data_IF_331865479406
#
_entry.id   IF_331865479406
#
_cell.length_a   1.000
_cell.length_b   1.000
_cell.length_c   1.000
_cell.angle_alpha   90.00
_cell.angle_beta   90.00
_cell.angle_gamma   90.00
#
_symmetry.space_group_name_H-M   'P 1'
#
loop_
_entity.id
_entity.type
_entity.pdbx_description
1 polymer ?
#
# COMPACT_ATOMS: atom_id res chain seq x y z
N UNK A 1 -4.51 17.43 -30.22
CA UNK A 1 -4.65 16.01 -29.75
C UNK A 1 -5.61 15.15 -29.43
N UNK A 2 -6.33 13.95 -30.01
CA UNK A 2 -7.92 13.72 -29.39
C UNK A 2 -8.04 13.58 -28.03
N UNK A 3 -9.01 14.04 -27.23
CA UNK A 3 -9.28 14.19 -26.17
C UNK A 3 -9.72 12.53 -26.10
N UNK A 4 -8.69 11.87 -24.71
CA UNK A 4 -8.40 10.60 -24.16
C UNK A 4 -9.88 9.94 -24.19
N UNK A 5 -10.77 9.27 -24.19
CA UNK A 5 -12.02 8.70 -23.92
C UNK A 5 -12.03 8.76 -22.09
N UNK A 6 -13.33 8.92 -21.74
CA UNK A 6 -13.16 9.18 -20.03
C UNK A 6 -13.11 7.47 -19.47
N UNK A 7 -12.54 7.26 -17.96
CA UNK A 7 -12.28 6.37 -17.81
C UNK A 7 -13.44 5.48 -17.25
N UNK A 8 -14.18 4.45 -17.87
CA UNK A 8 -15.19 3.81 -17.00
C UNK A 8 -15.28 2.49 -16.66
N UNK A 9 -15.72 2.19 -15.70
CA UNK A 9 -15.69 0.63 -15.44
C UNK A 9 -17.46 0.76 -15.89
N UNK A 10 -17.84 -0.79 -16.64
CA UNK A 10 -18.75 -0.88 -17.33
C UNK A 10 -19.23 -2.78 -17.11
N UNK A 11 -20.25 -2.63 -15.88
CA UNK A 11 -20.32 -4.12 -15.28
C UNK A 11 -21.66 -4.45 -16.60
N UNK A 12 -21.34 -5.55 -16.95
CA UNK A 12 -22.29 -6.35 -17.88
C UNK A 12 -22.77 -7.67 -17.33
N UNK A 13 -23.58 -7.91 -16.55
CA UNK A 13 -24.74 -8.83 -16.17
C UNK A 13 -24.94 -9.94 -17.13
N UNK A 14 -24.91 -11.32 -17.12
CA UNK A 14 -25.68 -12.84 -17.63
C UNK A 14 -26.47 -13.13 -17.18
N UNK A 15 -26.52 -13.25 -15.52
CA UNK A 15 -27.86 -13.65 -15.19
C UNK A 15 -27.69 -12.80 -13.73
N UNK A 16 -29.09 -12.75 -13.30
CA UNK A 16 -29.57 -12.68 -11.79
C UNK A 16 -29.19 -13.31 -10.52
N UNK A 17 -29.66 -13.27 -9.54
CA UNK A 17 -29.04 -14.04 -8.50
C UNK A 17 -29.66 -15.12 -8.38
N UNK A 18 -31.08 -15.29 -9.55
CA UNK A 18 -31.30 -17.02 -9.28
C UNK A 18 -30.86 -17.67 -10.62
N UNK A 19 -30.22 -17.33 -11.05
CA UNK A 19 -29.37 -17.97 -12.27
C UNK A 19 -30.43 -17.35 -13.64
N UNK A 20 -31.19 -16.84 -13.86
CA UNK A 20 -32.13 -16.53 -14.57
C UNK A 20 -31.25 -15.71 -15.58
N UNK A 21 -31.52 -16.00 -16.90
CA UNK A 21 -30.47 -14.63 -17.70
C UNK A 21 -31.34 -13.23 -17.84
N UNK A 22 -30.30 -12.69 -18.08
CA UNK A 22 -30.58 -11.01 -17.70
C UNK A 22 -29.15 -10.01 -18.65
N UNK A 23 -29.78 -9.40 -19.62
CA UNK A 23 -28.58 -8.29 -20.31
C UNK A 23 -28.97 -7.04 -19.76
N UNK A 24 -28.42 -6.88 -18.90
CA UNK A 24 -28.30 -5.48 -18.08
C UNK A 24 -27.05 -4.69 -18.58
N UNK A 25 -26.47 -3.93 -18.66
CA UNK A 25 -24.91 -3.09 -18.59
C UNK A 25 -25.53 -1.74 -17.89
N UNK A 26 -24.87 -1.63 -17.09
CA UNK A 26 -24.39 -0.24 -16.18
C UNK A 26 -22.91 0.20 -16.20
N UNK A 27 -22.90 1.42 -16.64
CA UNK A 27 -21.52 2.19 -16.34
C UNK A 27 -21.40 3.23 -15.54
N UNK A 28 -20.35 2.73 -14.93
CA UNK A 28 -19.25 3.94 -13.64
C UNK A 28 -18.32 4.66 -14.30
N UNK A 29 -19.01 5.90 -14.74
CA UNK A 29 -17.79 6.59 -14.91
C UNK A 29 -16.74 6.88 -13.52
N UNK A 30 -15.37 6.93 -13.97
CA UNK A 30 -14.30 7.33 -12.79
C UNK A 30 -13.96 8.56 -12.98
N UNK A 31 -14.59 9.67 -12.59
CA UNK A 31 -13.78 11.02 -11.86
C UNK A 31 -12.51 10.80 -11.53
N UNK A 32 -11.35 11.08 -12.01
CA UNK A 32 -9.83 11.13 -11.37
C UNK A 32 -9.87 11.51 -10.29
N UNK A 33 -9.57 10.83 -9.35
CA UNK A 33 -9.08 11.77 -8.20
C UNK A 33 -7.67 11.95 -8.28
N UNK A 34 -7.18 12.98 -8.66
CA UNK A 34 -6.00 13.53 -8.39
C UNK A 34 -5.31 13.58 -6.89
N UNK A 35 -4.47 12.88 -6.80
CA UNK A 35 -3.72 12.59 -5.27
C UNK A 35 -2.00 13.17 -6.04
N UNK A 36 -1.79 14.22 -5.11
CA UNK A 36 -0.18 14.63 -5.63
C UNK A 36 -0.05 14.50 -6.85
N UNK A 37 -0.36 15.13 -7.74
CA UNK A 37 -0.12 14.94 -9.24
C UNK A 37 -0.19 13.39 -10.31
N UNK A 38 -0.53 12.45 -9.41
CA UNK A 38 -0.62 11.13 -9.97
C UNK A 38 -2.33 11.12 -10.13
N UNK A 39 -2.78 10.35 -10.96
CA UNK A 39 -3.85 9.96 -11.14
C UNK A 39 -3.99 8.55 -11.17
N UNK A 40 -4.40 8.15 -9.82
CA UNK A 40 -4.90 6.45 -9.64
C UNK A 40 -6.31 6.13 -10.03
N UNK A 41 -6.51 5.60 -11.37
CA UNK A 41 -7.23 4.55 -11.54
C UNK A 41 -7.75 3.23 -10.62
N UNK A 42 -6.02 2.88 -10.56
CA UNK A 42 -6.59 1.23 -9.93
C UNK A 42 -7.25 1.06 -7.88
N UNK A 43 -7.34 2.46 -7.69
CA UNK A 43 -7.87 2.12 -6.15
C UNK A 43 -9.47 2.31 -6.43
N UNK A 44 -9.77 3.17 -7.10
CA UNK A 44 -11.11 3.56 -7.56
C UNK A 44 -11.71 1.65 -8.15
N UNK A 45 -11.16 1.42 -9.05
CA UNK A 45 -11.38 0.04 -9.50
C UNK A 45 -11.55 -1.18 -7.96
N UNK A 46 -10.44 -1.10 -7.29
CA UNK A 46 -10.93 -1.99 -6.41
C UNK A 46 -12.02 -2.26 -5.60
N UNK A 47 -12.21 -0.20 -5.40
CA UNK A 47 -13.30 -0.04 -4.48
C UNK A 47 -14.71 -0.37 -5.20
N UNK A 48 -14.58 0.17 -5.84
CA UNK A 48 -16.28 -0.22 -6.87
C UNK A 48 -16.18 -1.76 -7.24
N UNK A 49 -15.14 -2.64 -7.67
CA UNK A 49 -15.23 -3.96 -8.31
C UNK A 49 -15.06 -5.00 -6.89
N UNK A 50 -14.52 -4.74 -5.88
CA UNK A 50 -14.73 -5.50 -4.54
C UNK A 50 -15.39 -6.23 -4.68
N UNK A 51 -16.77 -5.89 -3.94
CA UNK A 51 -18.32 -6.90 -3.80
C UNK A 51 -18.26 -8.04 -4.94
N UNK A 52 -17.58 -7.69 -5.98
CA UNK A 52 -17.82 -8.88 -7.10
C UNK A 52 -16.70 -10.07 -7.03
N UNK A 53 -15.78 -9.77 -5.91
CA UNK A 53 -15.06 -10.57 -6.27
C UNK A 53 -14.29 -10.86 -7.46
N UNK A 54 -13.77 -9.95 -8.62
CA UNK A 54 -13.65 -10.62 -10.04
C UNK A 54 -12.13 -11.24 -10.36
N UNK A 55 -12.94 -12.20 -11.19
CA UNK A 55 -11.69 -13.27 -11.23
C UNK A 55 -11.17 -12.57 -12.35
N UNK A 56 -9.97 -12.75 -12.85
CA UNK A 56 -8.84 -12.37 -13.93
C UNK A 56 -9.08 -13.29 -15.05
N UNK A 57 -8.87 -12.75 -16.34
CA UNK A 57 -9.32 -13.20 -17.63
C UNK A 57 -7.93 -13.26 -18.17
N UNK A 58 -7.92 -13.62 -19.21
CA UNK A 58 -6.21 -13.70 -20.18
C UNK A 58 -6.31 -11.77 -20.77
N UNK A 59 -7.29 -11.14 -20.79
CA UNK A 59 -7.36 -9.61 -21.01
C UNK A 59 -7.18 -8.94 -19.79
N UNK A 60 -6.06 -7.95 -20.26
CA UNK A 60 -6.43 -6.76 -18.89
C UNK A 60 -7.01 -6.14 -18.34
N UNK A 61 -8.10 -6.22 -19.03
CA UNK A 61 -9.50 -5.12 -19.37
C UNK A 61 -10.45 -5.27 -18.76
N UNK A 62 -10.23 -6.67 -18.80
CA UNK A 62 -12.02 -7.74 -18.39
C UNK A 62 -11.98 -8.74 -17.03
N UNK A 63 -12.57 -8.98 -16.56
CA UNK A 63 -12.82 -9.58 -15.32
C UNK A 63 -14.26 -10.44 -15.37
N UNK A 64 -14.23 -11.91 -14.72
CA UNK A 64 -15.50 -12.33 -14.72
C UNK A 64 -15.83 -12.49 -13.23
N UNK A 65 -17.15 -12.08 -13.01
CA UNK A 65 -17.48 -12.42 -11.23
C UNK A 65 -18.90 -13.19 -11.46
N UNK A 66 -19.13 -13.94 -10.47
CA UNK A 66 -20.54 -15.24 -10.39
C UNK A 66 -20.45 -15.34 -8.41
N UNK A 67 -21.52 -15.40 -8.33
CA UNK A 67 -22.21 -16.03 -6.99
C UNK A 67 -22.33 -14.59 -5.98
N UNK A 68 -22.47 -13.48 -6.93
CA UNK A 68 -22.92 -12.36 -5.99
C UNK A 68 -24.51 -12.14 -6.06
N UNK A 69 -24.67 -11.52 -4.62
CA UNK A 69 -25.93 -10.95 -4.58
C UNK A 69 -27.07 -10.37 -6.01
N UNK A 70 -26.14 -10.11 -6.33
CA UNK A 70 -26.53 -9.25 -7.54
C UNK A 70 -26.36 -10.29 -9.34
N UNK A 71 -26.13 -11.53 -9.03
CA UNK A 71 -25.96 -12.89 -9.69
C UNK A 71 -24.44 -12.81 -10.38
N UNK A 72 -24.31 -13.07 -11.60
CA UNK A 72 -22.98 -13.03 -12.75
C UNK A 72 -22.58 -12.50 -14.37
N UNK A 73 -21.64 -12.30 -14.43
CA UNK A 73 -21.09 -11.36 -15.53
C UNK A 73 -20.28 -10.83 -15.53
N UNK A 74 -19.50 -9.91 -16.43
CA UNK A 74 -18.28 -9.61 -16.70
C UNK A 74 -18.28 -7.36 -16.12
N UNK A 75 -16.95 -7.71 -15.66
CA UNK A 75 -16.29 -6.18 -15.08
C UNK A 75 -15.34 -5.72 -16.42
N UNK A 76 -15.86 -4.51 -17.31
CA UNK A 76 -14.93 -4.18 -18.43
C UNK A 76 -14.52 -3.07 -18.16
N UNK A 77 -12.93 -2.64 -18.09
CA UNK A 77 -12.36 -1.48 -17.88
C UNK A 77 -12.08 -0.67 -19.24
N UNK A 78 -12.60 0.55 -19.50
CA UNK A 78 -12.55 1.11 -20.23
C UNK A 78 -11.98 2.44 -20.30
N UNK A 79 -11.40 2.94 -21.38
CA UNK A 79 -10.56 4.23 -21.27
C UNK A 79 -9.31 4.28 -20.20
N UNK A 80 -8.80 3.13 -20.06
CA UNK A 80 -7.41 2.70 -19.14
C UNK A 80 -6.30 2.73 -20.34
N UNK A 81 -4.95 3.26 -19.81
CA UNK A 81 -3.70 2.66 -20.44
C UNK A 81 -3.48 1.48 -20.11
N UNK A 82 -2.58 1.12 -20.69
CA UNK A 82 -2.30 -0.46 -20.53
C UNK A 82 -1.72 -0.33 -19.00
N UNK A 83 -0.58 0.95 -19.07
CA UNK A 83 0.02 0.87 -17.80
C UNK A 83 -1.24 0.97 -16.41
N UNK A 84 -2.19 1.76 -16.76
CA UNK A 84 -3.12 1.72 -15.56
C UNK A 84 -4.18 0.82 -15.48
N UNK A 85 -4.28 -0.30 -16.84
CA UNK A 85 -5.04 -1.70 -16.77
C UNK A 85 -3.57 -2.68 -15.56
N UNK A 86 -2.45 -2.41 -16.39
CA UNK A 86 -1.79 -2.98 -14.87
C UNK A 86 -1.37 -2.90 -13.49
N UNK A 87 -1.24 -1.98 -13.34
CA UNK A 87 -1.75 -1.30 -11.63
C UNK A 87 -2.83 -1.76 -11.26
N UNK A 88 -4.17 -1.37 -12.08
CA UNK A 88 -4.97 -2.08 -11.69
C UNK A 88 -5.21 -3.27 -11.32
N UNK A 89 -4.73 -4.48 -11.82
CA UNK A 89 -4.95 -6.10 -11.80
C UNK A 89 -4.03 -6.30 -10.51
N UNK A 90 -3.10 -5.22 -10.67
CA UNK A 90 -2.03 -5.48 -9.21
C UNK A 90 -2.86 -5.31 -8.46
N UNK A 91 -3.40 -4.21 -7.94
CA UNK A 91 -4.45 -4.34 -6.81
C UNK A 91 -5.25 -4.74 -6.75
N UNK A 92 -5.69 -5.27 -7.25
CA UNK A 92 -7.09 -6.36 -7.29
C UNK A 92 -6.69 -7.70 -6.77
N UNK A 93 -4.92 -8.24 -7.47
CA UNK A 93 -4.38 -9.44 -6.96
C UNK A 93 -4.34 -8.76 -5.50
N UNK A 94 -3.34 -7.93 -4.93
CA UNK A 94 -3.45 -7.63 -3.67
C UNK A 94 -4.68 -7.74 -2.96
N UNK A 95 -5.98 -7.16 -3.03
CA UNK A 95 -6.60 -6.87 -2.42
C UNK A 95 -7.14 -8.59 -2.12
N UNK A 96 -7.48 -9.55 -3.02
CA UNK A 96 -7.52 -10.98 -3.26
C UNK A 96 -6.97 -11.59 -2.16
N UNK A 97 -5.67 -11.32 -2.53
CA UNK A 97 -4.43 -11.94 -1.10
C UNK A 97 -4.61 -11.36 0.27
N UNK A 98 -5.34 -10.23 0.63
CA UNK A 98 -5.44 -9.85 1.88
C UNK A 98 -6.66 -10.51 2.55
N UNK A 99 -7.67 -10.77 1.36
CA UNK A 99 -8.82 -10.99 1.96
C UNK A 99 -8.41 -12.97 1.99
N UNK A 100 -8.10 -13.61 1.24
CA UNK A 100 -7.69 -14.99 1.79
C UNK A 100 -6.61 -14.74 2.66
N UNK A 101 -5.88 -14.14 2.85
CA UNK A 101 -4.60 -14.41 4.27
C UNK A 101 -5.61 -14.09 5.60
N UNK A 102 -6.90 -13.53 5.76
CA UNK A 102 -7.97 -12.90 6.30
C UNK A 102 -6.97 -12.10 7.51
N UNK A 103 -5.98 -11.29 6.76
CA UNK A 103 -5.22 -9.89 7.63
C UNK A 103 -5.16 -8.81 6.50
N UNK A 104 -5.49 -7.53 7.42
CA UNK A 104 -5.31 -6.69 6.12
C UNK A 104 -3.86 -6.00 5.92
N UNK A 105 -3.56 -5.57 5.29
CA UNK A 105 -2.31 -4.94 4.85
C UNK A 105 -1.68 -4.08 5.77
N UNK A 106 -0.67 -4.41 6.69
CA UNK A 106 -0.22 -3.13 7.82
C UNK A 106 0.17 -1.87 7.49
N UNK A 107 0.94 -2.26 6.09
CA UNK A 107 1.45 -1.06 5.17
C UNK A 107 0.33 -0.15 4.40
N UNK A 108 -0.85 -0.73 4.46
CA UNK A 108 -2.19 0.05 4.24
C UNK A 108 -2.49 0.80 5.09
N UNK A 109 -2.26 2.28 5.16
CA UNK A 109 -3.18 3.39 5.84
C UNK A 109 -4.51 3.65 5.73
N UNK A 110 -5.49 2.73 6.48
CA UNK A 110 -6.86 3.43 6.98
C UNK A 110 -7.56 2.20 6.04
N UNK A 111 -8.52 2.22 7.16
CA UNK A 111 -10.02 0.88 7.17
C UNK A 111 -10.87 1.24 6.74
N UNK A 112 -10.71 2.92 5.76
CA UNK A 112 -11.70 3.35 4.83
C UNK A 112 -11.31 3.56 3.23
N UNK A 113 -11.30 2.74 2.68
CA UNK A 113 -11.10 2.69 1.25
C UNK A 113 -10.12 3.88 0.98
N UNK A 114 -9.70 4.59 1.35
CA UNK A 114 -8.69 5.40 0.89
C UNK A 114 -7.71 5.10 1.42
N UNK A 115 -6.89 4.51 0.50
CA UNK A 115 -5.02 4.60 0.49
C UNK A 115 -4.51 5.61 0.79
N UNK A 116 -3.84 6.26 1.73
CA UNK A 116 -3.88 7.54 1.64
C UNK A 116 -2.06 7.30 1.09
N UNK A 117 -2.06 7.55 0.27
CA UNK A 117 -0.63 7.78 -0.59
C UNK A 117 -0.14 8.71 0.44
N UNK A 118 0.34 8.62 1.41
CA UNK A 118 1.84 9.02 1.79
C UNK A 118 2.76 9.15 1.23
N UNK A 119 4.31 10.30 0.65
CA UNK A 119 5.52 9.66 0.25
C UNK A 119 6.44 8.93 0.94
N UNK A 120 6.04 8.47 2.35
CA UNK A 120 6.58 7.71 3.15
C UNK A 120 5.93 6.24 3.00
N UNK A 121 4.46 5.77 2.21
CA UNK A 121 4.26 4.87 1.87
C UNK A 121 5.17 4.06 0.48
N UNK A 122 6.49 3.44 0.76
CA UNK A 122 7.64 3.03 0.29
C UNK A 122 7.25 1.57 0.84
N UNK A 123 6.39 0.75 -0.35
CA UNK A 123 5.72 -0.71 -0.14
C UNK A 123 6.80 -1.87 0.62
N UNK A 124 8.06 -1.84 0.57
CA UNK A 124 9.09 -3.15 1.02
C UNK A 124 9.56 -2.83 2.53
N UNK A 125 9.38 -4.05 2.73
CA UNK A 125 9.68 -4.00 4.32
C UNK A 125 11.08 -3.73 4.78
N UNK A 126 11.61 -4.05 3.65
CA UNK A 126 13.68 -3.39 4.01
C UNK A 126 13.48 -2.41 4.23
N UNK A 127 12.28 -1.47 3.32
CA UNK A 127 12.78 0.48 3.93
C UNK A 127 12.42 0.39 5.55
N UNK A 128 11.24 0.02 6.12
CA UNK A 128 11.07 0.52 7.63
C UNK A 128 12.06 -0.35 8.02
N UNK A 129 12.61 -1.14 7.70
CA UNK A 129 14.15 -1.61 8.38
C UNK A 129 15.22 -0.52 8.63
N UNK A 130 15.47 -0.49 6.83
CA UNK A 130 16.12 1.20 6.79
C UNK A 130 16.23 2.08 8.06
N UNK A 131 14.91 2.47 7.90
CA UNK A 131 14.38 3.78 8.88
C UNK A 131 14.62 3.17 10.39
N UNK A 132 14.52 1.89 10.74
CA UNK A 132 14.88 1.51 12.25
C UNK A 132 16.33 1.61 12.05
N UNK A 133 17.54 0.94 10.89
CA UNK A 133 18.88 1.14 11.06
C UNK A 133 18.92 2.70 11.49
N UNK A 134 18.42 3.37 10.85
CA UNK A 134 18.99 4.85 10.89
C UNK A 134 18.40 5.85 12.05
N UNK A 135 17.40 4.92 12.45
CA UNK A 135 17.02 5.21 13.90
C UNK A 135 18.04 4.90 14.97
N UNK A 136 18.70 3.83 14.88
CA UNK A 136 19.29 3.41 16.11
C UNK A 136 20.65 4.12 15.33
N UNK A 137 21.39 4.50 14.58
CA UNK A 137 22.32 5.37 14.48
C UNK A 137 22.39 6.63 14.70
N UNK A 138 21.11 7.36 14.93
CA UNK A 138 20.72 8.74 15.00
C UNK A 138 20.76 8.70 16.78
N UNK A 139 19.83 7.45 17.11
CA UNK A 139 20.22 7.27 18.93
C UNK A 139 21.71 6.98 19.37
N UNK A 140 22.75 6.44 18.70
CA UNK A 140 23.90 6.13 18.99
C UNK A 140 25.13 7.15 19.12
N UNK A 141 24.69 7.73 17.69
CA UNK A 141 25.26 9.24 17.66
C UNK A 141 24.91 10.18 19.35
N UNK A 142 23.97 10.23 19.28
CA UNK A 142 23.03 11.18 20.47
C UNK A 142 23.94 10.68 21.69
N UNK A 143 23.97 9.64 21.64
CA UNK A 143 24.47 9.42 22.63
C UNK A 143 25.92 9.44 23.17
N UNK A 144 26.88 9.02 22.07
CA UNK A 144 28.12 9.20 22.18
C UNK A 144 28.40 10.77 21.88
N UNK A 145 27.61 11.68 21.61
CA UNK A 145 27.77 13.01 22.13
C UNK A 145 27.58 13.59 23.40
N UNK A 146 26.40 13.13 23.68
CA UNK A 146 26.35 13.26 25.15
C UNK A 146 27.06 13.11 26.13
N UNK A 147 28.17 11.75 26.13
CA UNK A 147 29.01 10.84 26.53
C UNK A 147 30.18 12.15 26.19
N UNK A 148 30.21 12.55 24.82
CA UNK A 148 31.73 13.41 25.38
C UNK A 148 31.47 14.69 25.90
N UNK A 149 30.49 15.57 25.63
CA UNK A 149 29.75 16.66 26.16
C UNK A 149 30.28 16.52 27.54
N UNK A 150 29.49 15.34 28.59
CA UNK A 150 29.54 15.09 30.08
C UNK A 150 31.29 14.79 30.39
N UNK A 151 31.74 14.03 29.64
CA UNK A 151 33.51 13.55 29.69
C UNK A 151 33.86 15.00 29.67
N UNK A 152 33.88 16.00 28.91
CA UNK A 152 34.89 17.46 28.62
C UNK A 152 34.10 18.11 30.10
N UNK A 153 32.77 18.20 30.22
CA UNK A 153 32.41 19.02 31.08
C UNK A 153 33.08 18.92 32.18
N UNK A 154 33.28 17.44 33.05
CA UNK A 154 33.93 16.89 33.95
C UNK A 154 35.51 16.91 34.36
N UNK A 155 36.28 17.17 32.77
CA UNK A 155 37.56 17.05 32.96
C UNK A 155 38.11 18.35 32.86
N UNK A 156 37.13 19.18 32.19
CA UNK A 156 37.79 20.85 32.33
C UNK A 156 37.00 21.78 33.36
N UNK A 157 36.27 20.68 34.20
CA UNK A 157 35.95 21.17 35.80
C UNK A 157 34.76 22.96 35.21
N UNK A 158 34.03 22.60 34.03
CA UNK A 158 33.18 23.73 33.33
C UNK A 158 31.46 23.42 33.81
N UNK A 159 30.75 24.06 34.17
CA UNK A 159 29.21 23.86 34.78
C UNK A 159 28.40 23.94 33.35
N UNK A 160 27.86 22.72 32.90
CA UNK A 160 26.84 22.01 31.71
C UNK A 160 25.62 22.40 32.12
N UNK A 161 25.59 23.71 31.20
CA UNK A 161 24.46 24.26 30.69
C UNK A 161 23.20 23.62 29.64
N UNK A 162 22.32 23.14 29.86
CA UNK A 162 20.91 22.44 29.23
C UNK A 162 20.98 22.70 28.12
N UNK A 163 21.58 23.63 27.67
CA UNK A 163 21.16 24.22 26.09
C UNK A 163 22.60 22.93 25.37
N UNK A 164 23.91 22.89 26.30
CA UNK A 164 24.85 21.63 25.42
C UNK A 164 24.50 20.53 25.73
N UNK A 165 22.96 20.16 26.04
CA UNK A 165 22.39 18.64 25.98
C UNK A 165 21.74 18.18 24.92
N UNK A 166 20.96 19.56 25.09
CA UNK A 166 19.58 19.79 23.90
C UNK A 166 19.78 18.79 22.08
N UNK A 167 21.00 19.19 21.84
CA UNK A 167 21.37 18.61 20.56
C UNK A 167 21.55 16.78 20.44
N UNK A 168 22.21 16.62 21.64
CA UNK A 168 22.18 15.37 21.93
C UNK A 168 21.04 14.16 22.47
N UNK A 169 20.41 15.26 23.09
CA UNK A 169 18.70 14.99 23.46
C UNK A 169 17.63 14.82 22.18
N UNK A 170 18.18 15.97 21.51
CA UNK A 170 17.18 15.84 20.29
C UNK A 170 17.61 14.78 19.10
N UNK A 171 18.83 14.41 18.68
CA UNK A 171 19.44 13.29 18.37
C UNK A 171 18.77 12.07 19.13
N UNK A 172 19.08 11.54 20.16
CA UNK A 172 18.71 10.10 21.21
C UNK A 172 16.83 10.25 20.96
N UNK A 173 16.14 11.11 21.30
CA UNK A 173 14.51 11.31 20.67
C UNK A 173 14.23 10.84 19.03
N UNK A 174 14.65 11.42 18.36
CA UNK A 174 14.87 11.30 17.20
C UNK A 174 14.85 9.63 16.93
N UNK A 175 16.40 9.41 17.22
CA UNK A 175 16.56 8.13 17.17
C UNK A 175 16.05 7.07 17.27
N UNK A 176 15.62 7.04 18.88
CA UNK A 176 14.82 6.31 19.77
C UNK A 176 13.17 6.03 18.78
N UNK A 177 12.73 7.13 18.32
CA UNK A 177 11.21 7.27 17.75
C UNK A 177 11.22 6.38 16.53
N UNK A 178 12.35 6.90 15.70
CA UNK A 178 12.64 6.40 14.22
C UNK A 178 13.28 4.97 14.53
N UNK A 179 13.89 4.42 15.22
CA UNK A 179 14.32 2.93 15.30
C UNK A 179 12.64 2.18 15.97
N UNK A 180 12.35 2.62 17.33
CA UNK A 180 11.22 1.76 17.49
C UNK A 180 9.80 1.64 16.40
N UNK A 181 9.72 2.94 15.85
CA UNK A 181 8.53 3.02 14.77
C UNK A 181 9.05 1.72 13.35
N UNK A 182 10.45 1.93 12.99
CA UNK A 182 10.97 1.39 11.75
C UNK A 182 11.22 -0.18 12.37
N UNK A 183 11.50 -0.43 13.42
CA UNK A 183 11.63 -1.99 13.45
C UNK A 183 9.96 -2.16 14.17
N UNK A 184 9.11 -2.02 14.49
CA UNK A 184 7.27 -2.60 14.64
C UNK A 184 7.11 -2.64 13.53
N UNK A 185 7.37 -1.22 12.56
CA UNK A 185 6.37 -1.69 11.17
C UNK A 185 7.11 -3.02 10.66
N UNK A 186 8.47 -3.08 10.46
CA UNK A 186 9.14 -4.27 10.24
C UNK A 186 8.90 -5.79 10.40
N UNK A 187 8.47 -5.14 11.69
CA UNK A 187 8.49 -6.89 12.29
C UNK A 187 7.26 -7.43 11.98
N UNK A 188 5.70 -6.33 11.88
CA UNK A 188 4.47 -6.54 11.61
C UNK A 188 4.47 -6.66 9.88
N UNK A 189 5.29 -6.26 9.27
CA UNK A 189 5.09 -6.28 7.95
C UNK A 189 5.98 -7.64 7.50
N UNK A 190 6.83 -7.86 7.34
CA UNK A 190 7.50 -9.04 6.74
C UNK A 190 6.98 -10.02 7.42
N UNK A 191 6.42 -10.85 7.86
CA UNK A 191 5.63 -11.90 8.57
C UNK A 191 4.22 -11.94 6.93
N UNK A 192 3.30 -10.95 7.22
CA UNK A 192 2.55 -10.50 6.36
C UNK A 192 2.86 -10.38 4.53
N UNK A 193 4.33 -9.87 4.72
CA UNK A 193 5.06 -9.75 2.90
C UNK A 193 5.43 -11.26 2.59
N UNK A 194 5.63 -12.28 3.63
CA UNK A 194 6.05 -13.46 3.20
C UNK A 194 5.09 -14.22 2.62
N UNK A 195 3.87 -14.08 3.80
CA UNK A 195 2.89 -15.35 3.46
C UNK A 195 2.12 -14.43 2.22
N UNK A 196 1.65 -13.32 1.66
CA UNK A 196 1.31 -12.53 0.62
C UNK A 196 2.40 -13.04 -0.41
N UNK A 197 3.57 -13.31 -0.66
CA UNK A 197 4.37 -13.95 -1.75
C UNK A 197 3.97 -15.17 -2.25
N UNK A 198 3.68 -16.12 -1.17
CA UNK A 198 3.90 -17.31 -0.74
C UNK A 198 2.16 -17.70 -1.81
N UNK A 199 1.21 -16.64 -1.71
CA UNK A 199 0.00 -16.89 -2.13
C UNK A 199 -0.23 -16.19 -3.21
N UNK A 200 0.81 -15.18 -3.73
CA UNK A 200 0.68 -14.56 -5.13
C UNK A 200 1.31 -15.04 -5.86
N UNK A 201 2.62 -15.79 -5.43
CA UNK A 201 3.23 -17.31 -6.47
C UNK A 201 2.06 -18.27 -6.95
N UNK A 202 1.47 -18.68 -5.66
CA UNK A 202 0.85 -20.18 -5.99
C UNK A 202 -0.47 -20.22 -6.68
N UNK A 203 -0.84 -18.67 -5.89
CA UNK A 203 -2.19 -18.39 -7.20
C UNK A 203 -2.52 -17.77 -8.29
N UNK A 204 -1.55 -17.11 -8.76
CA UNK A 204 -1.15 -16.41 -9.96
C UNK A 204 0.35 -16.84 -10.70
N UNK A 205 1.04 -17.36 -10.34
CA UNK A 205 2.49 -17.88 -11.01
C UNK A 205 2.91 -16.91 -11.20
N UNK A 206 3.10 -15.58 -10.54
CA UNK A 206 3.86 -14.34 -10.25
C UNK A 206 3.47 -13.41 -9.27
N UNK A 207 4.92 -12.94 -8.24
CA UNK A 207 4.25 -11.63 -7.68
C UNK A 207 3.81 -10.91 -7.97
N UNK A 208 2.97 -9.41 -7.76
CA UNK A 208 2.37 -8.65 -7.64
C UNK A 208 3.49 -7.90 -8.26
N UNK A 209 3.64 -6.44 -8.65
CA UNK A 209 5.09 -5.60 -8.70
C UNK A 209 5.00 -4.94 -7.09
N UNK A 210 4.31 -4.98 -6.57
CA UNK A 210 3.93 -4.39 -4.98
C UNK A 210 4.87 -5.29 -4.41
N UNK A 211 4.61 -6.95 -4.42
CA UNK A 211 5.67 -7.80 -3.31
C UNK A 211 6.85 -8.38 -4.54
N UNK A 212 7.11 -7.75 -5.20
CA UNK A 212 8.56 -8.06 -6.37
C UNK A 212 9.64 -7.08 -5.41
N UNK A 213 9.52 -6.10 -5.27
CA UNK A 213 10.73 -5.39 -4.64
C UNK A 213 10.98 -5.35 -3.09
#
# INVERSE_FOLDING_TARGET
MPKKPPAVIRFILESDASGAPVRSEHTMPLERVRLNDFQRYANLVVYYTREYAPIETERLDAYRFGGHSSGSGWIVLQGFSPAELAEARDHLRLHRIAEGLGRADPGASGSSGQMVYFLWAMRNPRIDLVVGILGAVFLVSGLGLGLVTVGLTVAYGSTLEPDELLPALGLMVIGAGLAAFGFWRYARRRSWWAEARGAAIRDYGSAPVYLRR
#
